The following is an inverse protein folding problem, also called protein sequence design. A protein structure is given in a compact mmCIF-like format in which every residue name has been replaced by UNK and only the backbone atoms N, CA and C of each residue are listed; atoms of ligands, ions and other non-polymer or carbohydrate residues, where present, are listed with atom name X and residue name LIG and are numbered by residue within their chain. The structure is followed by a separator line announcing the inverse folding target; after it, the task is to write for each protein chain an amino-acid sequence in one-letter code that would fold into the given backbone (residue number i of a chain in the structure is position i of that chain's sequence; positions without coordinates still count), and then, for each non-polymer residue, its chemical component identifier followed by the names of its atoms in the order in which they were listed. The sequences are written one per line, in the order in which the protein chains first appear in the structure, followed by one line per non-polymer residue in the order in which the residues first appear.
data_IF_425024802448
#
_entry.id   IF_425024802448
#
_cell.length_a   1.000
_cell.length_b   1.000
_cell.length_c   1.000
_cell.angle_alpha   90.00
_cell.angle_beta   90.00
_cell.angle_gamma   90.00
#
_symmetry.space_group_name_H-M   'P 1'
#
loop_
_entity.id
_entity.type
_entity.pdbx_description
1 polymer ?
#
# COMPACT_ATOMS: atom_id res chain seq x y z
N UNK A 1 -13.48 8.72 11.55
CA UNK A 1 -12.94 7.39 10.54
C UNK A 1 -11.59 7.80 9.86
N UNK A 2 -10.10 7.52 10.72
CA UNK A 2 -9.16 7.78 9.81
C UNK A 2 -8.95 7.08 8.68
N UNK A 3 -8.51 7.63 7.65
CA UNK A 3 -7.80 6.68 6.43
C UNK A 3 -6.22 6.85 6.03
N UNK A 4 -5.73 6.11 5.69
CA UNK A 4 -4.30 7.01 5.09
C UNK A 4 -4.51 6.87 3.29
N UNK A 5 -3.88 7.48 2.88
CA UNK A 5 -3.36 7.96 1.30
C UNK A 5 -1.70 8.44 1.48
N UNK A 6 -1.82 7.30 -0.45
CA UNK A 6 -0.78 7.97 -0.75
C UNK A 6 -0.21 8.00 -2.16
N UNK A 7 0.62 8.01 -2.99
CA UNK A 7 0.32 7.80 -4.22
C UNK A 7 2.12 7.38 -5.07
N UNK A 8 2.14 7.02 -5.98
CA UNK A 8 3.56 6.06 -6.33
C UNK A 8 3.06 7.06 -8.05
N UNK A 9 4.29 7.31 -8.71
CA UNK A 9 3.99 7.36 -10.02
C UNK A 9 4.32 8.81 -10.46
N UNK A 10 4.34 9.61 -9.00
CA UNK A 10 4.44 11.26 -9.81
C UNK A 10 5.83 11.16 -10.32
N UNK A 11 7.01 11.13 -10.44
CA UNK A 11 8.27 11.51 -10.64
C UNK A 11 8.68 10.82 -12.19
N UNK A 12 8.47 9.63 -12.64
CA UNK A 12 8.86 8.96 -14.13
C UNK A 12 8.14 9.94 -15.34
N UNK A 13 8.47 10.10 -15.96
CA UNK A 13 8.01 11.10 -17.26
C UNK A 13 7.19 10.18 -18.49
N UNK A 14 7.07 8.77 -17.95
CA UNK A 14 5.99 8.37 -18.46
C UNK A 14 5.66 6.81 -17.56
N UNK A 15 4.57 6.67 -17.70
CA UNK A 15 3.80 5.59 -17.05
C UNK A 15 2.65 6.44 -16.35
N UNK A 16 1.71 5.57 -16.00
CA UNK A 16 0.27 6.07 -14.62
C UNK A 16 0.97 6.43 -13.93
N UNK A 17 0.20 6.89 -13.10
CA UNK A 17 0.35 7.87 -11.54
C UNK A 17 -1.14 6.86 -10.86
N UNK A 18 -0.36 6.54 -9.72
CA UNK A 18 -1.84 5.57 -9.24
C UNK A 18 -1.75 6.35 -7.54
N UNK A 19 -3.26 6.55 -6.66
CA UNK A 19 -3.06 7.13 -5.85
C UNK A 19 -3.94 6.03 -5.56
N UNK A 20 -3.93 6.03 -3.93
CA UNK A 20 -4.51 5.18 -3.17
C UNK A 20 -5.30 5.66 -1.91
N UNK A 21 -6.47 5.37 -0.89
CA UNK A 21 -6.97 5.18 0.11
C UNK A 21 -7.09 3.65 0.72
N UNK A 22 -6.72 3.79 2.30
CA UNK A 22 -7.22 2.32 2.83
C UNK A 22 -7.91 3.14 4.28
N UNK A 23 -8.85 2.73 4.36
CA UNK A 23 -9.56 2.66 5.92
C UNK A 23 -9.46 1.50 6.31
N UNK A 24 -9.22 1.02 7.74
CA UNK A 24 -9.17 0.14 8.91
C UNK A 24 -9.15 0.89 9.97
N UNK A 25 -10.71 -0.33 10.66
CA UNK A 25 -11.15 -0.31 11.79
C UNK A 25 -10.68 -0.77 13.07
N UNK A 26 -9.53 -1.77 12.64
CA UNK A 26 -8.87 -2.10 13.78
C UNK A 26 -7.45 -2.20 13.08
N UNK A 27 -6.54 -1.66 13.31
CA UNK A 27 -5.41 -1.85 13.41
C UNK A 27 -4.51 -3.16 13.61
N UNK A 28 -4.91 -3.91 13.96
CA UNK A 28 -4.88 -5.14 14.80
C UNK A 28 -4.62 -6.16 13.57
N UNK A 29 -5.94 -6.12 12.67
CA UNK A 29 -5.99 -6.89 11.65
C UNK A 29 -4.97 -6.72 10.60
N UNK A 30 -3.96 -5.76 10.23
CA UNK A 30 -2.78 -5.26 9.29
C UNK A 30 -2.10 -6.26 9.54
N UNK A 31 -1.48 -6.90 8.03
CA UNK A 31 -0.97 -7.66 8.14
C UNK A 31 0.52 -7.35 8.25
N UNK A 32 1.51 -8.51 8.79
CA UNK A 32 2.83 -8.09 9.52
C UNK A 32 3.86 -7.60 8.10
N UNK A 33 4.55 -6.98 8.63
CA UNK A 33 5.66 -6.40 8.06
C UNK A 33 4.95 -5.20 7.09
N UNK A 34 4.59 -4.34 6.68
CA UNK A 34 3.98 -3.37 5.92
C UNK A 34 4.53 -1.84 6.44
N UNK A 35 4.63 -1.96 7.60
CA UNK A 35 5.04 -0.62 7.98
C UNK A 35 6.67 0.16 7.19
N UNK A 36 7.70 -0.64 6.36
CA UNK A 36 8.49 0.02 5.60
C UNK A 36 8.51 -0.67 4.02
N UNK A 37 7.19 -0.54 3.63
CA UNK A 37 7.25 -0.67 2.01
C UNK A 37 8.35 -0.17 0.94
N UNK A 38 9.01 0.30 1.29
CA UNK A 38 10.28 0.95 0.40
C UNK A 38 11.31 -0.40 0.41
N UNK A 39 11.17 -1.30 1.59
CA UNK A 39 12.13 -1.96 2.07
C UNK A 39 11.48 -3.74 0.97
N UNK A 40 10.32 -3.92 0.73
CA UNK A 40 9.91 -5.14 0.63
C UNK A 40 10.71 -5.35 -0.97
N UNK A 41 10.53 -6.45 -0.91
CA UNK A 41 10.56 -7.03 -2.76
C UNK A 41 9.53 -7.03 -3.34
N UNK A 42 9.29 -6.72 -4.61
CA UNK A 42 8.30 -6.30 -5.36
C UNK A 42 6.81 -7.73 -5.29
N UNK A 43 7.53 -9.27 -5.24
CA UNK A 43 6.63 -10.33 -5.06
C UNK A 43 5.97 -9.75 -3.24
N UNK A 44 6.58 -9.27 -2.09
CA UNK A 44 6.11 -9.27 -0.80
C UNK A 44 4.88 -8.36 -1.05
N UNK A 45 5.33 -7.11 -1.83
CA UNK A 45 3.99 -6.08 -2.10
C UNK A 45 2.91 -6.68 -2.70
N UNK A 46 2.66 -7.38 -3.63
CA UNK A 46 2.34 -7.72 -4.47
C UNK A 46 1.02 -9.14 -3.54
N UNK A 47 1.94 -9.70 -2.55
CA UNK A 47 0.80 -10.47 -1.42
C UNK A 47 0.51 -9.74 -0.29
N UNK A 48 0.97 -8.87 -0.26
CA UNK A 48 0.45 -7.70 0.83
C UNK A 48 -0.67 -6.81 0.31
N UNK A 49 -0.69 -6.56 -0.64
CA UNK A 49 -1.45 -5.74 -1.87
C UNK A 49 -3.02 -6.80 -1.98
N UNK A 50 -2.49 -7.86 -2.38
CA UNK A 50 -4.05 -8.73 -2.10
C UNK A 50 -4.69 -8.99 -1.16
N UNK A 51 -3.61 -9.70 -0.12
CA UNK A 51 -4.53 -9.72 1.20
C UNK A 51 -4.96 -8.36 1.86
N UNK A 52 -4.58 -6.66 1.60
CA UNK A 52 -4.99 -6.02 2.18
C UNK A 52 -6.98 -5.54 1.05
N UNK A 53 -6.96 -6.24 -0.27
CA UNK A 53 -8.23 -5.79 -0.35
C UNK A 53 -9.24 -6.96 -0.24
N UNK A 54 -8.75 -8.14 0.58
CA UNK A 54 -10.06 -9.25 0.37
C UNK A 54 -10.69 -8.48 1.56
#
# INVERSE_FOLDING_TARGET
MPFGVDEAGKGPALGSMFAAAVHCEEPSVLPDGIRDSKRLSPERREELAAALRA
#
